data_IF_365893979807
#
_entry.id   IF_365893979807
#
_cell.length_a   1.000
_cell.length_b   1.000
_cell.length_c   1.000
_cell.angle_alpha   90.00
_cell.angle_beta   90.00
_cell.angle_gamma   90.00
#
_symmetry.space_group_name_H-M   'P 1'
#
loop_
_entity.id
_entity.type
_entity.pdbx_description
1 polymer ?
#
# COMPACT_ATOMS: atom_id res chain seq x y z
N UNK A 1 44.18 83.64 -9.22
CA UNK A 1 45.13 82.05 -9.52
C UNK A 1 45.06 81.57 -8.17
N UNK A 2 43.78 80.76 -8.05
CA UNK A 2 43.99 79.25 -8.75
C UNK A 2 44.83 78.45 -7.21
N UNK A 3 44.50 77.24 -7.31
CA UNK A 3 43.86 76.21 -7.44
C UNK A 3 43.63 75.48 -5.74
N UNK A 4 42.09 74.78 -6.26
CA UNK A 4 41.87 73.39 -6.05
C UNK A 4 42.21 72.47 -4.89
N UNK A 5 41.49 72.24 -4.15
CA UNK A 5 40.61 71.03 -3.17
C UNK A 5 41.98 69.81 -2.84
N UNK A 6 41.70 69.61 -1.44
CA UNK A 6 42.56 68.27 -0.24
C UNK A 6 41.56 67.59 -1.03
N UNK A 7 42.64 66.28 -1.82
CA UNK A 7 42.48 64.83 -0.67
C UNK A 7 43.48 63.81 -0.60
N UNK A 8 44.17 63.64 0.05
CA UNK A 8 45.88 62.65 -0.20
C UNK A 8 45.14 61.51 0.09
N UNK A 9 46.06 61.00 -0.46
CA UNK A 9 45.64 59.15 -1.76
C UNK A 9 47.23 58.39 -0.47
N UNK A 10 46.73 57.56 0.18
CA UNK A 10 47.45 56.79 0.52
C UNK A 10 47.50 55.36 -0.60
N UNK A 11 49.32 55.14 -0.52
CA UNK A 11 49.97 54.57 -0.84
C UNK A 11 50.63 52.95 -0.31
N UNK A 12 51.24 52.41 -0.92
CA UNK A 12 50.60 50.94 -1.51
C UNK A 12 51.13 49.59 -0.69
N UNK A 13 50.69 48.53 -1.03
CA UNK A 13 51.57 46.98 -0.36
C UNK A 13 50.74 45.83 -1.14
N UNK A 14 52.03 44.95 -1.85
CA UNK A 14 51.33 43.74 -2.33
C UNK A 14 50.30 42.93 -1.89
N UNK A 15 50.14 41.90 -2.84
CA UNK A 15 49.21 41.07 -2.79
C UNK A 15 50.36 39.69 -2.09
N UNK A 16 49.90 38.86 -1.28
CA UNK A 16 49.92 37.54 -1.26
C UNK A 16 48.91 36.80 -1.57
N UNK A 17 49.19 35.49 -2.43
CA UNK A 17 48.28 34.72 -3.22
C UNK A 17 47.36 33.87 -2.44
N UNK A 18 45.84 34.14 -3.33
CA UNK A 18 45.23 33.28 -2.27
C UNK A 18 45.27 31.68 -2.40
N UNK A 19 45.13 31.25 -1.11
CA UNK A 19 45.50 29.62 -0.83
C UNK A 19 44.21 28.72 -1.08
N UNK A 20 43.79 28.33 -2.42
CA UNK A 20 42.74 27.93 -2.62
C UNK A 20 42.81 26.57 -2.36
N UNK A 21 42.01 26.00 -1.00
CA UNK A 21 41.81 24.92 -0.14
C UNK A 21 41.00 25.21 0.65
N UNK A 22 39.76 25.92 0.14
CA UNK A 22 38.57 25.14 0.24
C UNK A 22 37.86 24.12 -0.53
N UNK A 23 37.81 23.04 0.43
CA UNK A 23 37.04 21.82 0.25
C UNK A 23 36.17 22.11 -0.16
N UNK A 24 35.38 21.82 -0.98
CA UNK A 24 33.52 22.11 -1.65
C UNK A 24 32.90 21.40 -0.15
N UNK A 25 32.54 21.84 0.53
CA UNK A 25 31.80 21.26 1.62
C UNK A 25 30.57 20.56 1.14
N UNK A 26 30.70 18.92 1.60
CA UNK A 26 29.93 18.19 0.74
C UNK A 26 28.68 18.41 1.67
N UNK A 27 27.44 18.53 0.49
CA UNK A 27 26.23 18.88 1.17
C UNK A 27 25.67 17.65 1.63
N UNK A 28 26.45 17.01 3.31
CA UNK A 28 25.84 16.25 3.81
C UNK A 28 24.37 15.84 3.53
N UNK A 29 23.53 14.86 3.23
CA UNK A 29 22.20 14.60 3.13
C UNK A 29 22.20 14.33 4.37
N UNK A 30 20.67 14.76 4.78
CA UNK A 30 20.58 14.48 6.74
C UNK A 30 20.43 13.22 6.89
N UNK A 31 21.26 12.65 7.90
CA UNK A 31 20.85 11.11 8.10
C UNK A 31 19.53 10.72 7.92
N UNK A 32 19.70 9.39 7.12
CA UNK A 32 18.20 8.32 7.24
C UNK A 32 18.08 8.07 8.37
N UNK A 33 16.78 7.68 8.83
CA UNK A 33 16.65 7.24 9.98
C UNK A 33 16.33 5.64 9.33
N UNK A 34 17.24 4.99 10.12
CA UNK A 34 17.53 3.22 10.14
C UNK A 34 16.60 2.85 9.86
N UNK A 35 15.72 2.82 11.61
CA UNK A 35 14.13 2.34 11.65
C UNK A 35 13.11 2.14 10.60
N UNK A 36 13.26 3.17 9.80
CA UNK A 36 11.90 3.34 8.55
C UNK A 36 12.06 2.92 7.34
N UNK A 37 13.99 2.68 6.99
CA UNK A 37 14.25 1.67 5.96
C UNK A 37 14.25 0.71 6.57
N UNK A 38 14.28 0.14 7.49
CA UNK A 38 14.09 -1.60 8.07
C UNK A 38 12.55 -1.61 7.84
N UNK A 39 11.65 -1.06 8.64
CA UNK A 39 10.25 -1.04 8.87
C UNK A 39 9.97 -1.42 7.68
N UNK A 40 10.43 -0.67 6.06
CA UNK A 40 10.05 -0.90 4.81
C UNK A 40 10.28 -1.89 4.27
N UNK A 41 11.73 -2.49 4.80
CA UNK A 41 12.44 -3.69 4.06
C UNK A 41 11.72 -4.89 5.03
N UNK A 42 11.05 -4.82 6.10
CA UNK A 42 10.31 -6.00 6.36
C UNK A 42 8.95 -5.85 6.16
N UNK A 43 8.28 -5.19 5.07
CA UNK A 43 7.13 -5.21 4.62
C UNK A 43 7.12 -6.10 3.92
N UNK A 44 8.54 -5.39 2.73
CA UNK A 44 8.62 -6.08 1.31
C UNK A 44 8.84 -7.19 1.68
N UNK A 45 9.84 -7.69 2.55
CA UNK A 45 10.09 -8.84 3.08
C UNK A 45 8.76 -9.86 3.49
N UNK A 46 8.13 -9.61 4.15
CA UNK A 46 6.59 -10.33 4.58
C UNK A 46 5.64 -10.14 3.21
N UNK A 47 5.30 -9.29 2.32
CA UNK A 47 5.18 -9.38 0.86
C UNK A 47 5.26 -10.66 0.57
N UNK A 48 6.92 -10.57 0.17
CA UNK A 48 7.52 -11.92 -0.70
C UNK A 48 7.20 -13.27 0.34
N UNK A 49 6.77 -13.43 1.41
CA UNK A 49 6.99 -13.93 2.28
C UNK A 49 5.21 -14.97 2.07
N UNK A 50 4.69 -14.00 2.26
CA UNK A 50 2.71 -14.20 1.78
C UNK A 50 2.62 -14.57 0.23
N UNK A 51 3.24 -13.95 -0.87
CA UNK A 51 2.84 -14.58 -1.98
C UNK A 51 3.30 -15.74 -2.53
N UNK A 52 4.48 -16.16 -2.08
CA UNK A 52 4.86 -17.48 -2.18
C UNK A 52 5.03 -18.27 -1.20
N UNK A 53 4.68 -18.20 -0.26
CA UNK A 53 4.04 -19.22 1.50
C UNK A 53 2.87 -19.10 1.36
N UNK A 54 1.93 -17.85 1.11
CA UNK A 54 0.89 -18.49 1.20
C UNK A 54 -0.24 -19.62 1.11
N UNK A 55 0.28 -20.36 0.01
CA UNK A 55 -0.40 -21.17 -0.62
C UNK A 55 0.03 -22.19 0.02
N UNK A 56 1.23 -22.14 0.82
CA UNK A 56 1.43 -23.64 1.42
C UNK A 56 0.73 -23.51 3.02
N UNK A 57 0.81 -22.17 3.48
CA UNK A 57 0.25 -22.09 5.31
C UNK A 57 -0.86 -21.23 5.16
N UNK A 58 -1.75 -21.56 5.32
CA UNK A 58 -3.27 -21.21 5.36
C UNK A 58 -3.37 -19.85 6.66
N UNK A 59 -2.41 -19.97 7.64
CA UNK A 59 -2.41 -19.10 8.24
C UNK A 59 -1.66 -17.33 7.84
N UNK A 60 -0.69 -18.22 6.81
CA UNK A 60 0.29 -16.88 6.46
C UNK A 60 -0.70 -15.92 5.29
N UNK A 61 -1.72 -16.63 4.65
CA UNK A 61 -2.40 -16.14 3.28
C UNK A 61 -3.50 -15.61 4.06
N UNK A 62 -3.86 -14.67 2.70
CA UNK A 62 -5.28 -13.75 3.39
C UNK A 62 -6.40 -14.55 4.45
N UNK A 63 -7.39 -13.92 4.82
CA UNK A 63 -8.59 -14.27 5.04
C UNK A 63 -9.39 -14.28 4.60
N UNK A 64 -10.48 -15.19 3.93
CA UNK A 64 -11.34 -15.38 2.85
C UNK A 64 -12.14 -14.19 3.03
N UNK A 65 -12.43 -13.32 3.91
CA UNK A 65 -13.32 -12.45 4.41
C UNK A 65 -13.72 -11.61 5.50
N UNK A 66 -13.56 -11.95 6.65
CA UNK A 66 -13.47 -11.72 8.12
C UNK A 66 -12.47 -12.28 8.58
N UNK A 67 -11.76 -11.63 9.64
CA UNK A 67 -10.48 -11.94 10.13
C UNK A 67 -8.95 -11.34 9.28
N UNK A 68 -8.14 -11.54 10.53
CA UNK A 68 -7.03 -10.74 9.92
C UNK A 68 -5.45 -11.85 10.08
N UNK A 69 -5.37 -12.17 9.12
CA UNK A 69 -4.07 -12.89 8.84
C UNK A 69 -2.67 -12.58 8.57
N UNK A 70 -1.26 -12.88 8.88
CA UNK A 70 -0.27 -12.36 8.38
C UNK A 70 -0.46 -11.33 6.88
N UNK A 71 -0.83 -12.08 5.86
CA UNK A 71 -1.02 -11.44 4.88
C UNK A 71 -1.42 -9.91 4.78
N UNK A 72 -2.52 -9.86 5.74
CA UNK A 72 -3.73 -8.78 5.98
C UNK A 72 -2.69 -7.74 6.16
N UNK A 73 -1.66 -7.64 6.96
CA UNK A 73 -1.10 -6.96 7.58
C UNK A 73 0.34 -5.75 6.75
N UNK A 74 0.27 -6.61 5.41
CA UNK A 74 1.48 -5.98 5.06
C UNK A 74 0.69 -4.58 4.37
N UNK A 75 -0.55 -4.43 3.94
CA UNK A 75 -0.83 -3.04 3.01
C UNK A 75 -0.40 -2.37 3.81
N UNK A 76 -1.60 -2.37 5.27
CA UNK A 76 -1.40 -1.39 5.65
C UNK A 76 -0.09 -0.74 6.55
N UNK A 77 0.73 -1.81 6.99
CA UNK A 77 2.41 -1.14 6.58
C UNK A 77 2.72 -0.40 5.80
N UNK A 78 2.63 -0.11 4.55
CA UNK A 78 2.76 0.36 3.40
C UNK A 78 2.64 1.95 3.51
N UNK A 79 1.18 1.39 4.00
CA UNK A 79 0.06 3.30 3.98
C UNK A 79 1.07 3.67 5.01
N UNK A 80 0.97 3.26 6.60
CA UNK A 80 1.85 3.77 7.90
C UNK A 80 3.11 4.19 7.35
N UNK A 81 4.19 3.79 6.53
CA UNK A 81 5.29 4.27 6.66
C UNK A 81 5.42 5.32 5.85
N UNK A 82 4.59 4.87 4.63
CA UNK A 82 4.61 6.09 3.37
C UNK A 82 4.39 7.62 4.38
N UNK A 83 3.04 7.58 5.14
CA UNK A 83 2.73 8.71 6.07
C UNK A 83 3.95 8.93 6.65
N UNK A 84 4.10 8.04 7.66
CA UNK A 84 5.76 8.55 8.82
C UNK A 84 6.67 9.01 7.46
N UNK A 85 6.74 8.69 6.67
CA UNK A 85 8.67 9.00 5.35
C UNK A 85 8.02 10.44 4.89
N UNK A 86 6.40 11.23 5.18
CA UNK A 86 5.87 12.18 3.90
C UNK A 86 6.45 13.53 5.09
N UNK A 87 6.10 12.85 6.69
CA UNK A 87 6.29 13.95 7.73
C UNK A 87 7.60 14.45 7.96
N UNK A 88 8.43 13.30 7.01
CA UNK A 88 10.21 13.90 7.32
C UNK A 88 10.16 14.56 6.26
N UNK A 89 9.71 14.54 4.73
CA UNK A 89 10.04 15.65 3.82
C UNK A 89 9.41 16.40 4.39
N UNK A 90 8.73 16.81 4.56
CA UNK A 90 7.94 18.39 4.58
C UNK A 90 8.14 18.68 6.58
N UNK A 91 9.26 18.04 6.93
CA UNK A 91 9.77 18.92 8.15
C UNK A 91 9.63 20.48 8.14
N UNK A 92 10.36 20.96 7.54
CA UNK A 92 10.28 22.31 6.95
C UNK A 92 8.81 22.32 5.81
N UNK A 93 8.32 23.74 6.30
CA UNK A 93 7.37 24.09 5.20
C UNK A 93 7.84 24.62 4.37
N UNK A 94 6.97 24.48 3.09
CA UNK A 94 7.88 24.72 1.58
C UNK A 94 7.19 25.94 1.65
N UNK A 95 8.33 26.97 0.83
CA UNK A 95 8.13 28.39 1.03
C UNK A 95 6.79 28.29 -0.29
N UNK A 96 7.09 27.74 -1.72
CA UNK A 96 5.92 27.77 -2.29
C UNK A 96 5.25 26.59 -2.13
N UNK A 97 3.66 26.76 -1.94
CA UNK A 97 2.62 25.62 -1.58
C UNK A 97 2.51 24.63 -2.90
N UNK A 98 2.40 25.54 -3.94
CA UNK A 98 1.94 24.94 -5.38
C UNK A 98 2.66 23.94 -5.88
N UNK A 99 4.38 24.33 -5.71
CA UNK A 99 5.36 23.62 -6.61
C UNK A 99 5.12 22.31 -5.54
N UNK A 100 5.65 22.49 -4.30
CA UNK A 100 5.61 21.46 -2.98
C UNK A 100 4.03 20.68 -3.26
N UNK A 101 2.75 20.85 -3.99
CA UNK A 101 1.99 19.99 -4.09
C UNK A 101 2.19 19.82 -5.97
N UNK A 102 2.37 20.10 -6.84
CA UNK A 102 2.76 19.39 -7.88
C UNK A 102 3.70 18.80 -7.76
N UNK A 103 5.14 18.58 -7.49
CA UNK A 103 6.19 17.88 -6.93
C UNK A 103 5.63 16.48 -6.17
N UNK A 104 4.77 16.52 -5.34
CA UNK A 104 3.84 15.27 -4.35
C UNK A 104 3.00 14.98 -5.86
N UNK A 105 2.07 15.41 -6.06
CA UNK A 105 1.37 14.78 -7.29
C UNK A 105 2.04 14.02 -8.55
N UNK A 106 3.21 14.65 -9.07
CA UNK A 106 4.47 14.13 -9.84
C UNK A 106 4.81 12.44 -9.25
N UNK A 107 5.13 12.70 -7.87
CA UNK A 107 5.56 11.11 -7.13
C UNK A 107 4.29 10.10 -7.11
N UNK A 108 3.26 10.90 -6.49
CA UNK A 108 2.03 9.92 -6.84
C UNK A 108 1.64 9.34 -8.31
N UNK A 109 1.72 10.24 -9.22
CA UNK A 109 1.41 9.62 -10.27
C UNK A 109 2.25 9.03 -11.36
N UNK A 110 3.38 8.97 -10.61
CA UNK A 110 4.77 8.07 -10.85
C UNK A 110 4.40 6.51 -10.73
N UNK A 111 4.43 6.82 -9.26
CA UNK A 111 3.81 5.27 -8.48
C UNK A 111 2.40 4.69 -9.21
N UNK A 112 1.45 5.82 -9.36
CA UNK A 112 -0.19 5.31 -9.75
C UNK A 112 0.02 4.47 -11.36
N UNK A 113 1.39 5.23 -12.04
CA UNK A 113 1.50 4.75 -13.53
C UNK A 113 2.62 3.01 -13.69
N UNK A 114 3.06 3.25 -12.36
CA UNK A 114 3.77 1.66 -12.33
C UNK A 114 2.77 0.52 -11.84
N UNK A 115 2.08 1.32 -10.90
CA UNK A 115 1.07 0.92 -10.62
C UNK A 115 0.19 -0.22 -11.66
N UNK A 116 -0.39 0.78 -12.48
CA UNK A 116 -1.25 0.43 -13.43
C UNK A 116 -0.13 -0.80 -14.57
N UNK A 117 0.93 -0.31 -14.85
CA UNK A 117 1.57 -1.31 -15.65
C UNK A 117 2.05 -2.64 -15.21
N UNK A 118 2.33 -2.62 -13.84
CA UNK A 118 2.52 -4.21 -12.97
C UNK A 118 1.24 -4.82 -12.90
N UNK A 119 0.32 -4.22 -12.77
CA UNK A 119 -1.81 -5.23 -12.50
C UNK A 119 -2.09 -5.15 -13.66
N UNK A 120 -1.90 -4.07 -14.24
CA UNK A 120 -2.35 -4.24 -15.68
C UNK A 120 -2.02 -5.47 -16.87
N UNK A 121 -1.19 -6.57 -16.20
CA UNK A 121 -0.82 -7.73 -17.01
C UNK A 121 -0.17 -7.45 -18.16
N UNK A 122 0.69 -6.32 -17.76
CA UNK A 122 1.87 -5.87 -19.29
C UNK A 122 2.82 -7.28 -18.96
N UNK A 123 3.24 -7.78 -17.98
CA UNK A 123 3.84 -9.15 -17.53
C UNK A 123 3.19 -9.82 -17.26
N UNK A 124 2.52 -10.87 -18.14
CA UNK A 124 2.18 -11.81 -18.40
C UNK A 124 2.82 -13.66 -17.67
N UNK A 125 1.95 -13.99 -16.66
CA UNK A 125 2.62 -15.05 -16.51
C UNK A 125 4.18 -16.33 -17.35
N UNK A 126 4.89 -17.12 -16.65
CA UNK A 126 5.87 -17.58 -17.04
C UNK A 126 5.34 -18.52 -18.15
N UNK A 127 4.64 -18.71 -18.95
CA UNK A 127 3.42 -19.72 -19.43
C UNK A 127 2.91 -19.27 -20.73
N UNK A 128 2.81 -17.72 -20.55
CA UNK A 128 2.23 -17.41 -21.71
C UNK A 128 2.73 -16.21 -22.65
N UNK A 129 3.05 -16.48 -23.57
CA UNK A 129 4.59 -15.09 -24.62
C UNK A 129 3.59 -14.22 -25.26
N UNK A 130 1.77 -13.76 -24.70
CA UNK A 130 0.91 -12.97 -24.96
C UNK A 130 1.65 -11.83 -24.62
N UNK A 131 2.27 -10.60 -25.52
CA UNK A 131 2.65 -9.21 -24.54
C UNK A 131 2.00 -8.19 -25.23
N UNK A 132 1.56 -7.61 -24.07
CA UNK A 132 0.19 -6.31 -24.06
C UNK A 132 -0.20 -6.21 -22.48
N UNK A 133 -1.12 -5.22 -22.98
CA UNK A 133 -2.09 -4.88 -21.84
C UNK A 133 -3.77 -4.86 -22.47
N UNK A 134 -4.45 -6.02 -22.34
CA UNK A 134 -5.66 -5.72 -22.82
C UNK A 134 -6.78 -4.34 -21.88
N UNK A 135 -6.64 -3.46 -22.65
CA UNK A 135 -7.30 -2.29 -22.03
C UNK A 135 -9.03 -2.36 -21.63
N UNK A 136 -9.20 -3.48 -21.89
CA UNK A 136 -10.76 -3.58 -21.52
C UNK A 136 -10.98 -4.49 -20.67
N UNK A 137 -10.05 -5.31 -20.35
CA UNK A 137 -9.67 -5.85 -18.95
C UNK A 137 -9.20 -5.67 -17.66
N UNK A 138 -8.40 -4.08 -18.30
CA UNK A 138 -7.03 -3.67 -17.18
C UNK A 138 -7.63 -3.73 -15.69
N UNK A 139 -6.63 -4.03 -15.03
CA UNK A 139 -7.20 -3.46 -13.77
C UNK A 139 -6.90 -2.22 -13.08
N UNK A 140 -7.69 -1.31 -12.79
CA UNK A 140 -7.59 0.10 -12.68
C UNK A 140 -6.52 0.10 -11.23
N UNK A 141 -7.45 -0.14 -10.07
CA UNK A 141 -7.36 0.41 -8.48
C UNK A 141 -5.96 -1.24 -8.30
N UNK A 142 -5.13 -1.04 -7.56
CA UNK A 142 -4.15 -1.55 -6.71
C UNK A 142 -3.88 -1.22 -5.45
N UNK A 143 -2.80 -2.09 -4.90
CA UNK A 143 -1.92 -1.69 -3.74
C UNK A 143 -1.01 -0.32 -4.02
N UNK A 144 -0.73 -0.17 -5.42
CA UNK A 144 0.37 0.91 -5.37
C UNK A 144 -0.14 1.94 -5.75
N UNK A 145 -1.70 1.94 -6.21
CA UNK A 145 -2.45 3.18 -7.05
C UNK A 145 -3.17 3.87 -5.55
N UNK A 146 -3.34 3.11 -4.30
CA UNK A 146 -3.64 2.56 -3.19
C UNK A 146 -3.18 3.94 -2.11
N UNK A 147 -1.74 3.54 -2.56
CA UNK A 147 -0.62 4.05 -1.78
C UNK A 147 -0.51 5.59 -2.16
N UNK A 148 -0.50 5.42 -3.92
CA UNK A 148 -0.88 6.92 -4.33
C UNK A 148 -1.89 7.94 -3.54
N UNK A 149 -3.30 7.30 -3.61
CA UNK A 149 -3.63 8.14 -3.17
C UNK A 149 -4.04 8.60 -1.70
N UNK A 150 -3.45 7.53 -1.03
CA UNK A 150 -3.27 8.33 0.49
C UNK A 150 -2.11 9.09 1.04
N UNK A 151 -1.15 9.03 -0.18
CA UNK A 151 -0.03 9.66 0.04
C UNK A 151 -0.73 10.72 0.00
N UNK A 152 -1.29 11.45 -1.59
CA UNK A 152 -1.62 12.60 -2.01
C UNK A 152 -2.18 13.00 -0.99
N UNK A 153 -3.42 12.34 -0.41
CA UNK A 153 -4.85 12.97 0.50
C UNK A 153 -3.60 13.66 1.99
N UNK A 154 -2.61 12.55 2.35
CA UNK A 154 -1.49 13.19 3.66
C UNK A 154 -0.56 14.00 3.22
N UNK A 155 -0.48 13.91 2.09
CA UNK A 155 0.78 15.67 1.29
C UNK A 155 0.07 16.61 1.53
N UNK A 156 -1.26 16.52 0.79
CA UNK A 156 -2.10 17.84 0.52
C UNK A 156 -2.81 18.24 2.11
N UNK A 157 -3.45 17.73 3.40
CA UNK A 157 -3.15 17.80 4.63
C UNK A 157 -2.02 18.51 4.87
N UNK A 158 -0.79 18.14 4.86
CA UNK A 158 0.64 18.47 5.57
C UNK A 158 0.95 20.09 5.09
N UNK A 159 0.77 20.16 3.46
CA UNK A 159 0.95 21.27 2.94
C UNK A 159 -0.03 22.66 3.51
N UNK A 160 -1.30 22.34 3.09
CA UNK A 160 -2.20 23.31 3.28
C UNK A 160 -3.42 23.38 4.41
N UNK A 161 -3.07 22.51 5.05
CA UNK A 161 -3.42 22.36 7.07
C UNK A 161 -2.92 23.42 7.91
N UNK A 162 -2.78 24.47 8.78
CA UNK A 162 -2.16 25.24 9.32
C UNK A 162 -1.01 24.55 10.20
N UNK A 163 0.01 25.24 10.38
CA UNK A 163 0.77 24.60 11.65
C UNK A 163 0.62 24.56 12.74
N UNK A 164 1.04 23.07 13.33
CA UNK A 164 0.18 23.16 14.49
C UNK A 164 1.10 24.14 15.75
N UNK A 165 0.14 24.13 16.55
CA UNK A 165 0.36 25.12 17.43
C UNK A 165 1.26 24.12 18.89
N UNK A 166 2.61 24.12 18.24
CA UNK A 166 3.88 23.15 19.11
C UNK A 166 4.14 24.39 20.20
N UNK A 167 4.25 23.81 21.67
CA UNK A 167 4.99 24.71 22.52
C UNK A 167 6.23 23.58 22.12
N UNK A 168 7.61 24.07 22.46
CA UNK A 168 8.99 23.61 22.06
C UNK A 168 8.98 22.10 22.95
N UNK A 169 8.09 21.54 24.58
CA UNK A 169 8.43 20.94 25.37
C UNK A 169 7.56 19.88 25.25
N UNK A 170 6.03 19.82 24.99
CA UNK A 170 5.50 19.28 24.55
C UNK A 170 4.55 18.80 23.18
N UNK A 171 4.57 17.66 22.47
CA UNK A 171 3.39 17.17 21.69
C UNK A 171 2.77 16.58 22.36
N UNK A 172 1.61 17.57 22.30
CA UNK A 172 -0.32 17.36 22.44
C UNK A 172 -0.96 16.58 20.88
N UNK A 173 -1.51 16.04 20.91
CA UNK A 173 -2.33 15.66 19.79
C UNK A 173 -3.38 16.44 19.59
N UNK A 174 -3.63 17.24 20.36
CA UNK A 174 -4.74 18.56 20.62
C UNK A 174 -4.42 18.94 19.14
N UNK A 175 -2.80 19.56 19.05
CA UNK A 175 -2.21 20.66 18.18
C UNK A 175 -2.28 19.97 16.81
N UNK A 176 -2.44 18.67 16.37
CA UNK A 176 -2.99 18.64 14.76
C UNK A 176 -4.25 18.41 14.79
N UNK A 177 -5.18 18.90 15.10
CA UNK A 177 -6.83 18.77 15.54
C UNK A 177 -7.09 18.81 14.16
N UNK A 178 -6.63 19.53 13.19
CA UNK A 178 -7.24 19.86 11.62
C UNK A 178 -6.71 18.42 10.86
N UNK A 179 -5.65 17.72 11.42
CA UNK A 179 -5.63 16.48 10.69
C UNK A 179 -6.63 15.20 11.02
N UNK A 180 -6.48 15.00 12.43
CA UNK A 180 -7.93 14.28 12.80
C UNK A 180 -9.36 14.91 12.13
N UNK A 181 -9.79 16.01 12.04
CA UNK A 181 -11.01 16.80 11.85
C UNK A 181 -10.82 15.75 10.20
N UNK A 182 -10.19 16.21 9.42
CA UNK A 182 -9.48 16.03 7.75
C UNK A 182 -10.15 14.04 8.31
N UNK A 183 -9.13 13.33 8.99
CA UNK A 183 -9.92 11.87 8.83
C UNK A 183 -10.84 11.28 9.28
N UNK A 184 -11.40 11.97 10.50
CA UNK A 184 -12.72 11.73 11.04
C UNK A 184 -13.67 12.10 10.08
N UNK A 185 -13.76 13.47 9.38
CA UNK A 185 -14.50 13.63 7.96
C UNK A 185 -14.26 12.69 7.00
N UNK A 186 -13.24 12.02 6.59
CA UNK A 186 -13.31 10.99 5.73
C UNK A 186 -13.51 9.94 6.40
N UNK A 187 -13.41 9.19 7.45
CA UNK A 187 -14.33 8.45 7.83
C UNK A 187 -15.66 7.93 7.82
N UNK A 188 -16.44 9.58 8.22
CA UNK A 188 -17.74 9.23 8.30
C UNK A 188 -18.21 9.68 7.18
N UNK A 189 -17.55 10.35 6.20
CA UNK A 189 -18.38 10.14 4.59
C UNK A 189 -17.74 8.31 4.07
N UNK A 190 -16.50 7.59 4.60
CA UNK A 190 -16.82 6.28 4.25
C UNK A 190 -17.86 5.51 4.62
N UNK A 191 -17.88 5.86 6.23
CA UNK A 191 -19.32 4.70 6.82
C UNK A 191 -20.47 5.36 6.47
N UNK A 192 -21.00 6.84 6.03
CA UNK A 192 -22.28 6.98 5.19
C UNK A 192 -22.32 5.85 3.91
N UNK A 193 -21.29 6.14 2.89
CA UNK A 193 -20.98 5.24 1.98
C UNK A 193 -21.10 3.64 2.16
N UNK A 194 -20.86 3.76 3.33
CA UNK A 194 -20.73 1.76 3.31
C UNK A 194 -22.08 1.28 3.61
N UNK A 195 -22.69 1.90 4.79
CA UNK A 195 -24.02 1.58 5.20
C UNK A 195 -25.24 2.00 4.49
N UNK A 196 -24.82 3.50 4.20
CA UNK A 196 -26.19 4.38 3.94
C UNK A 196 -26.94 4.11 2.61
N UNK A 197 -25.91 3.77 1.34
CA UNK A 197 -26.37 2.98 -0.21
C UNK A 197 -27.13 2.06 0.02
N UNK A 198 -28.21 2.08 -0.76
CA UNK A 198 -29.10 0.90 -1.18
C UNK A 198 -28.38 0.49 -2.85
N UNK A 199 -27.93 -0.99 -2.07
CA UNK A 199 -27.49 -1.99 -3.27
C UNK A 199 -28.41 -2.95 -4.07
N UNK A 200 -28.67 -1.94 -5.33
CA UNK A 200 -30.07 -3.31 -5.81
C UNK A 200 -29.41 -4.21 -6.51
N UNK A 201 -29.91 -5.24 -6.82
CA UNK A 201 -29.72 -6.74 -7.81
C UNK A 201 -28.86 -6.56 -8.97
N UNK A 202 -28.01 -7.05 -9.05
CA UNK A 202 -27.08 -7.21 -10.27
C UNK A 202 -26.60 -8.52 -11.28
N UNK A 203 -26.02 -8.25 -12.01
CA UNK A 203 -26.11 -9.40 -13.42
C UNK A 203 -24.99 -9.12 -13.51
N UNK A 204 -23.92 -10.51 -14.01
CA UNK A 204 -22.34 -10.43 -14.75
C UNK A 204 -22.46 -11.72 -15.15
N UNK A 205 -21.35 -11.40 -16.27
CA UNK A 205 -21.16 -12.95 -17.36
C UNK A 205 -20.46 -13.52 -16.33
N UNK A 206 -20.68 -14.98 -16.89
CA UNK A 206 -19.48 -16.00 -16.05
C UNK A 206 -19.20 -16.03 -17.86
N UNK A 207 -17.61 -16.18 -17.68
CA UNK A 207 -16.75 -17.24 -18.46
C UNK A 207 -16.35 -18.42 -17.77
N UNK A 208 -17.35 -19.52 -18.81
CA UNK A 208 -17.43 -20.61 -18.54
C UNK A 208 -16.06 -20.96 -19.14
N UNK A 209 -15.27 -21.40 -18.74
CA UNK A 209 -13.68 -22.24 -18.89
C UNK A 209 -14.24 -23.96 -18.99
N UNK A 210 -14.92 -24.23 -19.20
CA UNK A 210 -15.31 -26.01 -19.13
C UNK A 210 -16.31 -26.28 -20.88
N UNK A 211 -15.11 -26.79 -21.46
CA UNK A 211 -15.48 -27.94 -22.43
C UNK A 211 -17.08 -28.85 -22.35
N UNK A 212 -18.39 -27.76 -22.21
CA UNK A 212 -19.37 -29.01 -23.35
C UNK A 212 -19.32 -28.82 -24.85
N UNK A 213 -18.91 -29.85 -25.52
CA UNK A 213 -18.97 -30.44 -26.84
C UNK A 213 -19.67 -28.76 -27.24
N UNK A 214 -18.60 -28.34 -28.59
CA UNK A 214 -19.98 -27.16 -29.48
C UNK A 214 -20.87 -29.04 -30.48
N UNK A 215 -22.44 -28.48 -30.25
CA UNK A 215 -22.97 -29.08 -31.17
C UNK A 215 -23.13 -28.73 -32.35
N UNK A 216 -22.14 -29.25 -33.49
CA UNK A 216 -22.39 -29.12 -34.81
C UNK A 216 -23.85 -29.17 -35.22
N UNK A 217 -24.56 -28.45 -35.43
CA UNK A 217 -25.44 -28.30 -36.37
C UNK A 217 -25.65 -26.79 -36.90
N UNK A 218 -25.02 -27.23 -38.28
CA UNK A 218 -25.97 -25.94 -38.83
C UNK A 218 -25.24 -24.34 -38.55
N UNK A 219 -23.70 -23.82 -38.98
CA UNK A 219 -23.86 -22.74 -39.24
C UNK A 219 -24.44 -21.51 -38.28
N UNK A 220 -24.39 -21.85 -37.10
CA UNK A 220 -24.45 -20.62 -35.75
C UNK A 220 -23.73 -21.81 -34.08
N UNK A 221 -22.39 -20.54 -34.42
CA UNK A 221 -21.96 -20.87 -32.83
C UNK A 221 -22.55 -20.34 -31.72
N UNK A 222 -23.34 -21.21 -30.99
CA UNK A 222 -23.83 -20.54 -30.02
C UNK A 222 -23.09 -20.64 -28.58
N UNK A 223 -21.77 -19.50 -28.61
CA UNK A 223 -21.45 -19.41 -27.53
C UNK A 223 -22.70 -19.15 -26.37
N UNK A 224 -23.14 -19.84 -25.66
CA UNK A 224 -24.03 -19.89 -24.17
C UNK A 224 -23.58 -19.20 -23.70
N UNK A 225 -24.01 -17.41 -23.30
CA UNK A 225 -22.98 -16.80 -22.27
C UNK A 225 -23.84 -17.09 -21.10
N UNK A 226 -23.87 -17.38 -20.20
CA UNK A 226 -24.46 -17.73 -19.09
C UNK A 226 -24.56 -16.27 -18.17
N UNK A 227 -25.72 -15.40 -18.10
CA UNK A 227 -25.04 -14.52 -17.08
C UNK A 227 -26.07 -14.40 -15.69
N UNK A 228 -25.37 -14.50 -14.95
CA UNK A 228 -25.76 -15.10 -13.34
C UNK A 228 -26.25 -13.92 -12.73
N UNK A 229 -27.51 -13.97 -11.98
CA UNK A 229 -28.08 -12.32 -11.04
C UNK A 229 -27.96 -13.06 -9.91
N UNK A 230 -27.36 -11.96 -8.93
CA UNK A 230 -26.96 -12.20 -7.32
C UNK A 230 -28.39 -10.77 -6.81
N UNK A 231 -29.16 -11.61 -6.01
CA UNK A 231 -30.43 -10.71 -5.65
C UNK A 231 -30.11 -10.20 -4.06
N UNK A 232 -29.83 -8.79 -4.31
CA UNK A 232 -29.65 -8.28 -2.93
C UNK A 232 -30.47 -7.14 -2.51
N UNK A 233 -30.56 -6.23 -3.25
CA UNK A 233 -31.60 -5.39 -2.65
C UNK A 233 -32.18 -4.68 -0.91
N UNK A 234 -31.18 -4.71 -0.61
CA UNK A 234 -30.31 -4.42 0.90
C UNK A 234 -29.92 -3.00 1.00
N UNK A 235 -29.60 -2.53 2.36
CA UNK A 235 -28.88 -1.70 2.70
C UNK A 235 -27.63 -1.97 4.05
N UNK A 236 -26.48 -1.52 3.82
CA UNK A 236 -25.79 -1.63 4.90
C UNK A 236 -25.39 -3.24 5.09
N UNK A 237 -25.52 -3.98 4.16
CA UNK A 237 -24.62 -5.12 3.93
C UNK A 237 -23.57 -5.43 3.88
N UNK A 238 -22.37 -6.12 4.74
CA UNK A 238 -21.21 -5.78 4.47
C UNK A 238 -20.60 -7.66 3.95
N UNK A 239 -21.60 -7.91 3.63
CA UNK A 239 -21.10 -9.76 2.98
C UNK A 239 -20.48 -9.37 1.40
N UNK A 240 -19.90 -10.28 0.79
CA UNK A 240 -19.28 -10.37 -0.35
C UNK A 240 -19.84 -9.69 -1.53
N UNK A 241 -21.24 -10.22 -1.46
CA UNK A 241 -22.27 -10.11 -2.71
C UNK A 241 -22.59 -8.58 -2.89
N UNK A 242 -23.05 -8.58 -2.03
CA UNK A 242 -24.46 -6.99 -1.70
C UNK A 242 -23.83 -6.06 -0.86
N UNK A 243 -22.56 -5.87 -0.69
CA UNK A 243 -21.82 -4.28 -0.09
C UNK A 243 -22.11 -3.51 -1.15
N UNK A 244 -21.82 -2.35 -0.69
CA UNK A 244 -21.83 -1.30 -1.37
C UNK A 244 -20.45 -0.74 -2.17
N UNK A 245 -19.56 -1.06 -1.51
CA UNK A 245 -18.36 -0.86 -1.51
C UNK A 245 -18.11 -1.40 -3.33
N UNK A 246 -18.15 -3.12 -3.60
CA UNK A 246 -18.05 -3.28 -4.72
C UNK A 246 -19.75 -3.10 -5.46
N UNK A 247 -20.64 -2.14 -5.43
CA UNK A 247 -21.20 -1.89 -6.02
C UNK A 247 -20.75 -0.34 -6.60
N UNK A 248 -20.34 0.14 -5.96
CA UNK A 248 -19.44 1.92 -6.68
C UNK A 248 -18.68 1.23 -7.34
N UNK A 249 -17.66 0.50 -6.81
CA UNK A 249 -16.66 -0.20 -7.85
C UNK A 249 -16.96 -0.90 -9.26
N UNK A 250 -18.30 -1.40 -9.67
CA UNK A 250 -19.03 -1.91 -10.42
C UNK A 250 -19.77 -0.48 -11.18
N UNK A 251 -19.93 0.17 -10.63
CA UNK A 251 -20.50 1.72 -11.07
C UNK A 251 -19.38 2.07 -11.81
N UNK A 252 -18.47 2.40 -11.21
CA UNK A 252 -17.38 3.78 -11.62
C UNK A 252 -16.07 2.88 -12.32
N UNK A 253 -15.68 1.92 -11.99
CA UNK A 253 -14.83 1.21 -12.99
C UNK A 253 -15.10 0.48 -13.79
N UNK A 254 -16.42 -0.29 -13.78
CA UNK A 254 -16.87 -1.36 -14.57
C UNK A 254 -16.66 -2.92 -14.45
N UNK A 255 -17.50 -3.92 -14.62
CA UNK A 255 -16.93 -5.12 -14.18
C UNK A 255 -15.85 -5.74 -14.84
N UNK A 256 -15.85 -5.75 -16.09
CA UNK A 256 -14.48 -6.05 -16.86
C UNK A 256 -12.95 -5.51 -16.13
N UNK A 257 -13.18 -4.25 -15.20
CA UNK A 257 -11.98 -4.26 -15.03
C UNK A 257 -11.54 -4.44 -13.49
N UNK A 258 -12.48 -4.94 -12.22
CA UNK A 258 -12.47 -5.67 -11.42
C UNK A 258 -11.80 -6.82 -11.16
N UNK A 259 -11.06 -7.54 -10.28
CA UNK A 259 -10.35 -8.38 -9.52
C UNK A 259 -10.84 -9.62 -9.84
N UNK A 260 -10.45 -10.52 -10.75
CA UNK A 260 -11.58 -11.92 -11.37
C UNK A 260 -11.05 -13.00 -10.38
N UNK A 261 -10.32 -12.47 -9.26
CA UNK A 261 -9.65 -14.14 -8.47
C UNK A 261 -10.19 -13.40 -6.92
N UNK A 262 -10.74 -12.75 -6.20
CA UNK A 262 -11.32 -12.57 -4.91
C UNK A 262 -10.83 -13.43 -3.88
N UNK A 263 -10.73 -12.86 -2.85
CA UNK A 263 -10.28 -14.01 -1.67
C UNK A 263 -11.15 -14.89 -1.36
N UNK A 264 -12.44 -14.26 -1.42
CA UNK A 264 -13.54 -15.09 -0.33
C UNK A 264 -14.35 -16.25 -1.24
N UNK A 265 -13.50 -16.39 -2.29
CA UNK A 265 -13.65 -17.60 -3.07
C UNK A 265 -13.00 -18.73 -2.33
N UNK A 266 -12.14 -18.44 -1.05
CA UNK A 266 -12.15 -19.97 -0.32
C UNK A 266 -12.85 -19.38 1.02
N UNK A 267 -13.83 -19.13 0.92
CA UNK A 267 -14.74 -19.06 1.93
C UNK A 267 -15.19 -21.18 1.82
N UNK A 268 -15.67 -21.04 3.01
CA UNK A 268 -16.47 -22.78 2.79
C UNK A 268 -17.07 -23.03 1.85
N UNK A 269 -18.70 -21.87 2.11
CA UNK A 269 -19.98 -21.84 0.70
C UNK A 269 -19.43 -21.79 -0.87
N UNK A 270 -17.94 -21.09 -0.97
CA UNK A 270 -17.73 -21.36 -2.60
C UNK A 270 -16.51 -22.46 -2.58
N UNK A 271 -15.86 -23.07 -1.60
CA UNK A 271 -14.68 -24.23 -1.98
C UNK A 271 -15.79 -25.46 -1.18
N UNK A 272 -16.61 -26.14 -2.40
CA UNK A 272 -17.44 -27.17 -2.26
C UNK A 272 -16.32 -28.15 -3.08
N UNK A 273 -15.58 -28.31 -3.84
CA UNK A 273 -14.53 -29.29 -4.46
C UNK A 273 -12.89 -28.67 -4.32
N UNK A 274 -12.22 -29.89 -4.00
CA UNK A 274 -10.94 -30.44 -3.52
C UNK A 274 -10.14 -29.99 -4.03
N UNK A 275 -10.16 -29.22 -5.29
CA UNK A 275 -8.89 -29.12 -6.09
C UNK A 275 -8.88 -26.92 -6.68
N UNK A 276 -9.93 -26.54 -5.77
CA UNK A 276 -9.67 -24.84 -5.79
C UNK A 276 -10.32 -24.36 -6.40
N UNK A 277 -11.49 -25.08 -7.10
CA UNK A 277 -12.28 -24.61 -8.60
C UNK A 277 -13.49 -24.43 -7.74
N UNK A 278 -14.31 -23.40 -8.08
CA UNK A 278 -15.85 -23.12 -7.32
C UNK A 278 -16.72 -23.79 -8.30
N UNK A 279 -17.31 -25.49 -7.48
CA UNK A 279 -18.26 -25.69 -7.41
C UNK A 279 -18.99 -24.95 -8.47
N UNK A 280 -19.91 -25.57 -9.69
CA UNK A 280 -20.90 -25.40 -10.27
C UNK A 280 -22.19 -25.66 -9.28
N UNK A 281 -22.62 -26.17 -8.04
CA UNK A 281 -23.36 -25.88 -6.64
C UNK A 281 -23.34 -24.85 -6.16
N UNK A 282 -22.38 -23.99 -6.48
CA UNK A 282 -22.24 -23.06 -5.39
C UNK A 282 -23.26 -21.86 -5.46
N UNK A 283 -23.13 -20.51 -4.66
CA UNK A 283 -23.95 -19.64 -4.91
C UNK A 283 -23.40 -19.17 -5.68
N UNK A 284 -24.10 -18.23 -6.82
CA UNK A 284 -23.71 -17.61 -8.12
C UNK A 284 -22.49 -16.49 -7.66
N UNK A 285 -22.65 -15.95 -6.56
CA UNK A 285 -21.96 -14.12 -6.29
C UNK A 285 -20.07 -15.07 -5.82
N UNK A 286 -20.69 -16.39 -5.90
CA UNK A 286 -18.93 -16.72 -5.35
C UNK A 286 -17.89 -16.35 -6.90
N UNK A 287 -18.49 -16.70 -7.82
CA UNK A 287 -17.96 -16.43 -9.52
C UNK A 287 -18.04 -15.30 -9.73
N UNK A 288 -18.65 -14.00 -9.15
CA UNK A 288 -18.28 -12.95 -8.98
C UNK A 288 -17.32 -11.89 -8.93
N UNK A 289 -16.65 -11.25 -9.62
CA UNK A 289 -15.52 -10.40 -9.69
C UNK A 289 -15.76 -9.09 -8.51
N UNK A 290 -14.70 -9.19 -7.54
CA UNK A 290 -14.63 -8.24 -6.46
C UNK A 290 -13.16 -7.49 -6.70
N UNK A 291 -13.21 -6.40 -6.41
CA UNK A 291 -11.67 -5.52 -6.01
C UNK A 291 -11.34 -5.25 -4.49
N UNK A 292 -10.44 -5.81 -4.10
CA UNK A 292 -10.60 -5.33 -2.20
C UNK A 292 -9.42 -4.02 -2.41
N UNK A 293 -9.17 -3.81 -3.25
CA UNK A 293 -8.43 -2.51 -3.84
C UNK A 293 -8.92 -1.21 -4.44
N UNK A 294 -10.32 -1.48 -4.22
CA UNK A 294 -11.02 -0.08 -4.89
C UNK A 294 -11.26 0.46 -4.26
N UNK A 295 -12.45 1.97 -4.61
CA UNK A 295 -12.73 3.19 -4.59
C UNK A 295 -12.67 3.76 -2.85
N UNK A 296 -13.95 2.90 -2.27
CA UNK A 296 -14.00 2.87 -1.20
C UNK A 296 -13.41 2.85 0.24
N UNK A 297 -12.68 2.05 0.13
CA UNK A 297 -11.46 1.08 1.10
C UNK A 297 -10.26 2.04 0.22
N UNK A 298 -10.45 3.08 -0.42
CA UNK A 298 -8.97 4.00 -0.30
C UNK A 298 -9.46 5.01 0.22
N UNK A 299 -10.42 5.52 1.11
CA UNK A 299 -10.72 6.44 1.65
C UNK A 299 -9.94 5.98 3.25
N UNK A 300 -10.28 4.80 3.33
CA UNK A 300 -9.79 4.62 4.66
C UNK A 300 -8.19 3.91 4.59
N UNK A 301 -7.58 3.92 3.56
CA UNK A 301 -6.13 3.40 3.11
C UNK A 301 -5.61 4.95 3.23
N UNK A 302 -6.31 6.53 2.72
CA UNK A 302 -5.49 7.74 3.28
C UNK A 302 -5.67 8.03 4.60
N UNK A 303 -6.87 7.23 5.52
CA UNK A 303 -6.73 7.88 6.60
C UNK A 303 -5.51 6.95 7.64
N UNK A 304 -5.14 5.68 7.09
CA UNK A 304 -4.07 5.05 7.53
C UNK A 304 -2.41 5.56 7.03
N UNK A 305 -2.83 6.64 6.19
CA UNK A 305 -1.69 7.61 5.63
C UNK A 305 -1.25 8.74 6.66
N UNK A 306 -2.34 9.59 6.94
CA UNK A 306 -2.33 10.21 8.23
C UNK A 306 -2.36 9.75 9.59
N UNK A 307 -2.37 8.68 9.89
CA UNK A 307 -2.18 8.03 11.37
C UNK A 307 -0.77 7.83 10.87
N UNK A 308 -0.29 7.37 9.98
CA UNK A 308 1.47 7.46 9.74
C UNK A 308 2.65 8.73 10.09
N UNK A 309 1.48 9.67 9.29
CA UNK A 309 1.84 11.08 9.24
C UNK A 309 2.41 11.42 10.38
N UNK A 310 1.24 11.59 11.57
CA UNK A 310 1.03 11.80 13.21
C UNK A 310 2.43 10.90 13.84
N UNK A 311 2.86 9.60 13.48
CA UNK A 311 3.87 9.30 13.94
C UNK A 311 5.51 9.41 13.57
N UNK A 312 5.39 10.18 12.43
CA UNK A 312 6.36 10.87 11.73
C UNK A 312 6.82 12.03 12.43
N UNK A 313 5.64 12.97 12.85
CA UNK A 313 5.47 14.83 13.17
C UNK A 313 6.07 14.13 14.74
N UNK A 314 6.02 13.20 15.13
CA UNK A 314 6.31 12.82 17.15
C UNK A 314 7.99 12.36 16.82
N UNK A 315 8.14 11.69 15.56
CA UNK A 315 9.76 11.63 15.10
C UNK A 315 10.77 12.76 14.93
N UNK A 316 10.10 13.82 14.36
CA UNK A 316 10.65 14.76 13.53
C UNK A 316 10.69 16.17 14.22
N UNK A 317 9.68 16.48 15.61
CA UNK A 317 10.23 17.35 16.44
C UNK A 317 10.44 16.81 18.06
N UNK A 318 10.39 15.65 18.23
CA UNK A 318 10.50 15.36 20.00
C UNK A 318 11.77 14.48 19.76
N UNK A 319 12.83 15.29 20.45
CA UNK A 319 13.87 14.92 20.45
C UNK A 319 14.38 13.37 21.70
N UNK A 320 13.54 13.34 22.34
CA UNK A 320 13.69 12.55 23.19
C UNK A 320 13.66 11.56 23.00
N UNK A 321 13.94 10.35 23.14
CA UNK A 321 13.50 8.71 22.73
C UNK A 321 12.38 8.58 23.66
N UNK A 322 12.41 8.61 25.08
CA UNK A 322 11.50 8.39 25.90
C UNK A 322 10.21 8.61 25.63
N UNK A 323 9.98 10.28 25.23
CA UNK A 323 8.84 11.09 24.77
C UNK A 323 8.24 10.30 23.59
N UNK A 324 8.92 10.06 22.80
CA UNK A 324 8.43 9.30 21.59
C UNK A 324 8.29 8.05 21.56
N UNK A 325 8.83 7.41 22.51
CA UNK A 325 7.52 5.46 22.96
C UNK A 325 7.20 6.06 23.41
N UNK A 326 6.73 7.00 24.28
CA UNK A 326 5.37 6.94 25.34
C UNK A 326 3.99 7.46 24.77
N UNK A 327 4.40 8.27 23.48
CA UNK A 327 3.49 8.81 22.80
C UNK A 327 2.92 8.08 21.84
N UNK A 328 3.88 7.07 20.68
CA UNK A 328 3.55 6.40 20.18
C UNK A 328 2.66 5.08 21.07
N UNK A 329 3.44 4.58 21.94
CA UNK A 329 2.56 3.61 22.79
C UNK A 329 1.13 3.92 22.93
N UNK A 330 0.64 5.28 23.89
CA UNK A 330 -0.56 5.65 23.75
C UNK A 330 -1.40 5.84 22.60
N UNK A 331 -0.94 5.90 21.81
CA UNK A 331 -1.86 6.70 20.48
C UNK A 331 -1.84 4.72 19.59
N UNK A 332 -1.00 3.96 19.83
CA UNK A 332 -1.14 2.21 19.82
C UNK A 332 -2.30 1.97 20.83
N UNK A 333 -2.13 2.46 21.77
CA UNK A 333 -2.72 1.43 22.89
C UNK A 333 -4.39 2.29 22.54
N UNK A 334 -5.03 3.54 21.99
CA UNK A 334 -5.52 3.99 21.85
C UNK A 334 -6.46 3.41 20.52
N UNK A 335 -5.88 3.39 19.92
CA UNK A 335 -5.88 3.04 18.01
C UNK A 335 -6.77 1.17 18.55
N UNK A 336 -6.08 0.76 18.86
CA UNK A 336 -5.85 -1.33 19.54
C UNK A 336 -7.65 -1.19 20.28
N UNK A 337 -7.75 0.04 21.37
CA UNK A 337 -8.67 -0.47 22.11
C UNK A 337 -9.68 -0.25 21.41
N UNK A 338 -10.01 0.91 20.54
CA UNK A 338 -11.18 1.72 19.63
C UNK A 338 -11.38 0.65 18.61
N UNK A 339 -10.45 0.08 18.16
CA UNK A 339 -10.64 -0.99 16.90
C UNK A 339 -11.39 -2.36 17.41
N UNK A 340 -11.17 -2.79 18.70
CA UNK A 340 -11.80 -4.14 19.23
C UNK A 340 -12.61 -3.46 19.66
N UNK A 341 -13.30 -2.26 20.24
CA UNK A 341 -14.25 -2.43 20.61
C UNK A 341 -15.61 -2.16 19.91
N UNK A 342 -14.74 -1.03 18.35
CA UNK A 342 -16.26 -1.68 17.52
C UNK A 342 -16.51 -2.98 16.99
N UNK A 343 -14.83 -4.06 17.02
CA UNK A 343 -15.11 -5.49 16.45
C UNK A 343 -16.20 -5.95 17.27
N UNK A 344 -15.80 -5.64 18.50
CA UNK A 344 -17.11 -6.28 19.56
C UNK A 344 -18.83 -5.39 19.55
N UNK A 345 -18.71 -4.25 18.84
CA UNK A 345 -20.20 -4.13 18.30
C UNK A 345 -20.34 -4.47 17.34
N UNK A 346 -20.03 -4.89 16.17
CA UNK A 346 -20.25 -5.83 15.10
C UNK A 346 -19.97 -5.44 13.83
N UNK A 347 -18.97 -4.51 14.10
CA UNK A 347 -18.08 -3.86 12.98
C UNK A 347 -17.09 -4.77 12.88
N UNK A 348 -16.81 -5.74 11.19
CA UNK A 348 -15.99 -7.24 11.76
C UNK A 348 -14.62 -6.29 11.01
N UNK A 349 -13.63 -6.69 10.89
CA UNK A 349 -12.43 -7.00 10.79
C UNK A 349 -12.34 -7.99 9.85
N UNK A 350 -12.13 -6.27 8.64
CA UNK A 350 -12.47 -6.88 6.71
C UNK A 350 -11.82 -6.48 6.48
N UNK A 351 -10.70 -6.91 5.84
CA UNK A 351 -9.44 -6.20 4.80
C UNK A 351 -10.09 -5.72 3.65
N UNK A 352 -11.00 -6.82 3.00
CA UNK A 352 -11.45 -6.81 1.66
C UNK A 352 -12.26 -5.27 1.37
N UNK A 353 -13.19 -4.83 2.23
CA UNK A 353 -13.50 -3.72 2.63
C UNK A 353 -12.93 -2.43 3.56
N UNK A 354 -11.72 -2.77 4.29
CA UNK A 354 -10.53 -1.92 4.83
C UNK A 354 -11.77 -1.24 5.58
N UNK A 355 -12.44 -1.85 6.61
CA UNK A 355 -13.40 -1.14 7.10
C UNK A 355 -12.57 -0.80 8.45
N UNK A 356 -13.81 0.01 9.13
CA UNK A 356 -12.86 0.89 10.34
C UNK A 356 -11.97 0.23 11.40
N UNK A 357 -12.85 -1.03 11.81
CA UNK A 357 -12.09 -1.95 12.82
C UNK A 357 -10.89 -2.28 12.72
N UNK A 358 -10.95 -2.59 11.29
CA UNK A 358 -9.82 -3.33 10.40
C UNK A 358 -8.10 -2.25 10.61
N UNK A 359 -8.46 -1.26 10.60
CA UNK A 359 -8.20 0.07 9.93
C UNK A 359 -7.24 0.43 11.35
N UNK A 360 -8.40 0.54 12.21
CA UNK A 360 -7.73 0.99 13.67
C UNK A 360 -6.61 -0.02 13.98
N UNK A 361 -6.96 -1.46 14.05
CA UNK A 361 -6.01 -2.66 14.60
C UNK A 361 -5.08 -2.33 13.96
N UNK A 362 -4.82 -2.73 12.49
CA UNK A 362 -3.86 -2.61 11.73
C UNK A 362 -2.85 -1.62 11.96
N UNK A 363 -3.59 -0.32 11.86
CA UNK A 363 -2.44 1.30 12.29
C UNK A 363 -1.80 0.86 13.81
N UNK A 364 -2.77 -0.15 14.75
CA UNK A 364 -2.05 0.13 16.23
C UNK A 364 -0.80 -0.85 15.93
N UNK A 365 -0.99 -2.55 15.05
CA UNK A 365 -0.77 -3.41 14.97
C UNK A 365 1.07 -2.34 14.18
N UNK A 366 0.99 -1.63 13.14
CA UNK A 366 2.17 -0.73 12.61
C UNK A 366 2.50 -0.18 13.25
N UNK A 367 2.12 0.60 14.30
CA UNK A 367 2.62 2.08 15.52
C UNK A 367 3.27 0.75 16.25
N UNK A 368 3.07 -0.49 16.80
CA UNK A 368 3.50 -0.93 18.03
C UNK A 368 4.91 -1.97 16.75
N UNK A 369 5.26 -2.22 15.83
CA UNK A 369 5.84 -2.79 15.00
C UNK A 369 7.24 -1.88 14.66
N UNK A 370 6.83 -0.31 14.35
CA UNK A 370 7.39 0.57 14.18
C UNK A 370 7.96 1.21 15.51
N UNK A 371 7.33 1.19 16.46
CA UNK A 371 8.61 1.37 18.08
C UNK A 371 9.16 -0.02 18.18
N UNK A 372 9.00 -1.07 17.99
CA UNK A 372 9.97 -2.73 18.51
C UNK A 372 11.23 -2.39 17.35
N UNK A 373 10.83 -1.72 16.26
CA UNK A 373 12.33 -1.78 15.09
C UNK A 373 12.30 -0.39 15.49
N UNK A 374 12.46 0.65 15.90
CA UNK A 374 12.50 1.78 16.65
C UNK A 374 13.23 1.54 17.69
N UNK A 375 13.27 1.07 18.70
CA UNK A 375 13.91 0.50 19.77
C UNK A 375 15.54 -0.48 19.50
N UNK A 376 14.70 -1.36 18.68
CA UNK A 376 16.33 -2.57 18.05
C UNK A 376 17.08 -1.32 17.60
N UNK A 377 16.79 -0.94 16.65
CA UNK A 377 17.74 -0.13 15.25
C UNK A 377 18.42 1.26 16.08
N UNK A 378 17.80 1.94 16.15
CA UNK A 378 17.82 3.51 16.45
C UNK A 378 18.53 4.12 17.90
N UNK A 379 17.98 3.10 19.39
CA UNK A 379 18.39 2.79 20.64
C UNK A 379 19.42 2.03 20.76
N UNK A 380 19.11 0.92 20.48
CA UNK A 380 20.32 -0.36 20.88
C UNK A 380 21.05 -0.53 19.76
N UNK A 381 21.10 0.26 18.52
CA UNK A 381 22.25 -0.01 17.54
C UNK A 381 22.36 -1.50 17.20
N UNK A 382 21.32 -2.01 16.98
CA UNK A 382 21.23 -3.31 16.57
C UNK A 382 21.72 -3.49 14.74
N UNK A 383 22.38 -2.58 14.51
CA UNK A 383 21.80 -2.34 12.83
C UNK A 383 22.55 -3.71 12.40
N UNK A 384 23.71 -4.32 12.69
CA UNK A 384 24.23 -5.10 11.80
C UNK A 384 23.30 -6.64 11.42
N UNK A 385 22.47 -6.74 12.79
CA UNK A 385 20.80 -7.47 12.76
C UNK A 385 19.92 -6.99 11.62
N UNK A 386 19.91 -5.89 11.20
CA UNK A 386 19.35 -5.47 10.90
C UNK A 386 19.40 -4.75 8.81
N UNK A 387 20.44 -5.19 8.74
CA UNK A 387 21.34 -4.85 7.36
C UNK A 387 20.36 -5.29 6.31
N UNK A 388 20.34 -6.49 6.61
CA UNK A 388 19.95 -6.65 4.95
C UNK A 388 18.25 -6.10 4.83
N UNK A 389 17.46 -5.83 5.73
CA UNK A 389 15.99 -5.45 5.70
C UNK A 389 16.15 -4.06 5.54
N UNK A 390 17.26 -3.01 5.92
CA UNK A 390 17.34 -1.94 6.03
C UNK A 390 17.93 -2.07 4.53
N UNK A 391 18.86 -2.30 3.76
CA UNK A 391 18.65 -2.69 2.26
C UNK A 391 17.69 -2.79 1.23
N UNK A 392 16.87 -3.79 1.95
CA UNK A 392 15.72 -4.15 0.96
C UNK A 392 14.60 -2.86 0.84
N UNK A 393 14.77 -1.80 2.50
CA UNK A 393 13.96 -1.05 2.40
C UNK A 393 14.65 0.21 1.76
N UNK A 394 15.97 0.44 1.24
CA UNK A 394 16.28 1.43 0.23
C UNK A 394 15.73 1.26 -0.96
N UNK A 395 15.69 -0.34 -1.44
CA UNK A 395 15.57 -0.39 -2.67
C UNK A 395 13.85 -1.22 -2.78
N UNK A 396 12.95 -0.71 -1.76
CA UNK A 396 11.67 -1.25 -1.61
C UNK A 396 11.17 -1.53 -3.03
N UNK A 397 10.53 -0.33 -3.93
CA UNK A 397 9.99 -0.23 -4.65
C UNK A 397 10.82 -1.18 -6.18
N UNK A 398 11.47 -0.90 -6.48
CA UNK A 398 12.30 -1.70 -7.42
C UNK A 398 12.30 -3.79 -7.05
N UNK A 399 12.23 -3.83 -5.36
CA UNK A 399 12.12 -5.25 -4.76
C UNK A 399 10.73 -5.31 -5.31
N UNK A 400 9.82 -4.97 -4.92
CA UNK A 400 8.27 -4.57 -5.12
C UNK A 400 7.76 -5.25 -6.80
N UNK A 401 8.24 -4.17 -7.83
CA UNK A 401 8.37 -4.70 -9.09
C UNK A 401 8.93 -5.89 -9.51
N UNK A 402 10.11 -6.45 -9.43
CA UNK A 402 10.56 -7.62 -9.40
C UNK A 402 9.93 -8.94 -9.36
N UNK A 403 9.31 -8.63 -7.95
CA UNK A 403 8.99 -9.94 -7.22
C UNK A 403 7.13 -9.55 -8.23
N UNK A 404 7.06 -8.37 -7.76
CA UNK A 404 5.05 -8.58 -8.29
C UNK A 404 4.99 -8.95 -10.16
N UNK A 405 5.94 -8.80 -10.50
CA UNK A 405 6.26 -9.22 -11.91
C UNK A 405 6.68 -10.49 -12.13
N UNK A 406 7.08 -10.88 -11.29
CA UNK A 406 7.60 -12.77 -11.55
C UNK A 406 8.99 -12.45 -12.22
N UNK A 407 9.31 -11.14 -12.70
CA UNK A 407 10.71 -11.37 -13.32
C UNK A 407 12.09 -12.20 -12.66
N UNK A 408 11.85 -12.20 -11.16
CA UNK A 408 13.17 -12.93 -10.73
C UNK A 408 12.89 -14.45 -10.84
N UNK A 409 11.62 -14.89 -11.04
CA UNK A 409 11.08 -16.21 -10.98
C UNK A 409 11.35 -16.62 -12.64
N UNK A 410 11.27 -15.80 -13.54
CA UNK A 410 11.46 -15.98 -14.93
C UNK A 410 13.07 -16.38 -15.22
N UNK A 411 13.74 -15.18 -14.57
CA UNK A 411 14.86 -14.91 -14.96
C UNK A 411 15.73 -16.30 -14.43
N UNK A 412 15.36 -16.63 -13.16
CA UNK A 412 15.94 -18.04 -12.54
C UNK A 412 15.76 -19.08 -13.21
N UNK A 413 14.56 -19.49 -13.58
CA UNK A 413 14.02 -20.35 -14.33
C UNK A 413 14.36 -20.10 -15.76
N UNK A 414 15.05 -19.01 -16.12
CA UNK A 414 15.51 -18.93 -17.79
C UNK A 414 16.75 -19.75 -17.72
N UNK A 415 17.55 -19.79 -16.97
CA UNK A 415 18.61 -20.73 -16.68
C UNK A 415 18.49 -22.10 -16.81
N UNK A 416 18.75 -23.05 -17.85
CA UNK A 416 18.37 -24.45 -17.88
C UNK A 416 19.62 -25.26 -18.36
N UNK A 417 19.87 -26.63 -17.79
CA UNK A 417 20.59 -27.18 -18.61
C UNK A 417 20.44 -28.22 -20.02
N UNK A 418 20.54 -27.62 -21.00
CA UNK A 418 20.58 -28.69 -22.40
C UNK A 418 19.18 -28.38 -22.46
N UNK A 419 17.66 -28.89 -21.84
CA UNK A 419 16.49 -28.50 -22.01
C UNK A 419 15.73 -27.78 -20.87
N UNK A 420 14.47 -27.24 -21.53
CA UNK A 420 14.37 -26.17 -20.58
C UNK A 420 13.73 -27.06 -19.39
N UNK A 421 13.29 -28.62 -18.90
CA UNK A 421 12.76 -28.86 -17.80
C UNK A 421 14.10 -28.95 -17.19
N UNK A 422 15.02 -28.89 -17.61
CA UNK A 422 16.26 -29.25 -16.46
C UNK A 422 16.44 -27.59 -15.76
N UNK A 423 15.58 -27.44 -15.88
CA UNK A 423 15.48 -25.55 -15.14
C UNK A 423 16.01 -25.61 -13.61
N UNK A 424 16.71 -24.51 -13.47
CA UNK A 424 17.75 -24.37 -11.71
C UNK A 424 16.71 -24.79 -10.33
N UNK A 425 15.78 -24.31 -11.08
CA UNK A 425 14.79 -24.60 -9.40
C UNK A 425 14.23 -26.18 -9.83
N UNK A 426 14.01 -26.81 -11.00
CA UNK A 426 13.21 -28.08 -10.70
C UNK A 426 14.89 -29.12 -10.14
N UNK A 427 15.87 -28.64 -10.83
CA UNK A 427 17.28 -29.33 -9.50
C UNK A 427 17.06 -28.81 -8.80
N UNK A 428 17.27 -27.77 -7.93
CA UNK A 428 17.22 -27.37 -6.54
C UNK A 428 16.36 -28.47 -5.51
N UNK A 429 14.48 -28.19 -6.40
CA UNK A 429 13.90 -28.56 -5.44
C UNK A 429 13.57 -30.54 -6.18
N UNK A 430 14.24 -31.14 -6.88
CA UNK A 430 14.60 -32.51 -6.91
C UNK A 430 15.75 -32.96 -5.58
N UNK A 431 16.90 -32.22 -5.20
CA UNK A 431 17.75 -31.99 -4.28
C UNK A 431 17.55 -31.93 -3.04
N UNK A 432 16.28 -30.96 -2.92
CA UNK A 432 16.16 -30.55 -1.31
C UNK A 432 14.77 -30.94 -0.71
N UNK A 433 13.87 -31.14 -1.66
CA UNK A 433 12.08 -31.65 -1.65
C UNK A 433 11.90 -33.15 -1.51
N UNK A 434 12.72 -34.18 -2.20
CA UNK A 434 12.93 -34.94 -2.34
C UNK A 434 13.26 -36.17 -1.42
N UNK A 435 13.56 -35.50 -0.43
CA UNK A 435 14.50 -36.86 0.53
C UNK A 435 13.34 -36.05 2.21
#
# INVERSE_FOLDING_TARGET
>A
MADSQEQEQAQPLLLPASDSNSKPTQFQRPPRVASLDVFRGLSVFLMMVVDYGGSIFPMIAHAPWNGIHLADLVMPFFLFIAGVSLALVYKTRPPRRLAATSQALLRALKLFAVGILLQGGYFHGVNSFTFGVDIQTIRWLGILQRISIGYTVAALCEIWLPPPRCKEHKFDLRSYFSHWFVAVTLLALYSGLLYGLYVPDWQFPESSSTSSFPQIDGDIIYTCFQIDKVNCSVRGDLGPACNSAGMIDRYVLGINHLYRKPVYRNLKECNMSTKGQVSDTSPPWCHSPFDPEGILSSITAAVSCIIGLQYGHVLAHLQEHKGRLNQWLWLSASFSALGFFLALIGIPLNKSLYTISYMLITSAASGLTFIALYVLVDVNGHRRLTSVLEWMGKHSLSIFVLVSSNMIVIAIQGFYWTKPENNIIHWIVTRFVHT
#
